data_IF_473222147961
#
_entry.id   IF_473222147961
#
_cell.length_a   1.000
_cell.length_b   1.000
_cell.length_c   1.000
_cell.angle_alpha   90.00
_cell.angle_beta   90.00
_cell.angle_gamma   90.00
#
_symmetry.space_group_name_H-M   'P 1'
#
loop_
_entity.id
_entity.type
_entity.pdbx_description
1 polymer ?
#
# COMPACT_ATOMS: atom_id res chain seq x y z
N UNK A 1 -21.73 32.37 -9.70
CA UNK A 1 -20.99 33.29 -9.80
C UNK A 1 -20.18 32.98 -10.99
N UNK A 2 -20.08 31.97 -11.91
CA UNK A 2 -19.63 31.96 -12.74
C UNK A 2 -19.98 33.17 -14.25
N UNK A 3 -21.24 33.00 -14.36
CA UNK A 3 -21.89 34.48 -15.30
C UNK A 3 -21.48 35.44 -14.62
N UNK A 4 -21.71 36.30 -13.52
CA UNK A 4 -21.28 37.41 -13.41
C UNK A 4 -19.79 37.55 -13.35
N UNK A 5 -18.84 36.52 -13.14
CA UNK A 5 -17.52 36.77 -13.61
C UNK A 5 -17.03 36.95 -14.86
N UNK A 6 -18.14 36.15 -15.68
CA UNK A 6 -18.15 36.10 -17.39
C UNK A 6 -18.16 37.51 -18.08
N UNK A 7 -19.59 38.35 -17.66
CA UNK A 7 -20.42 39.12 -17.75
C UNK A 7 -19.45 40.76 -17.69
N UNK A 8 -18.33 40.18 -16.54
CA UNK A 8 -17.72 41.53 -16.09
C UNK A 8 -16.36 41.17 -16.92
N UNK A 9 -15.64 40.31 -17.21
CA UNK A 9 -14.54 40.55 -17.78
C UNK A 9 -14.69 40.53 -19.68
N UNK A 10 -16.01 40.11 -20.34
CA UNK A 10 -15.59 40.05 -21.67
C UNK A 10 -15.55 41.54 -22.10
N UNK A 11 -15.75 42.31 -21.56
CA UNK A 11 -15.39 43.79 -22.28
C UNK A 11 -13.79 44.07 -21.99
N UNK A 12 -13.23 43.38 -21.25
CA UNK A 12 -11.81 43.91 -20.49
C UNK A 12 -10.96 43.32 -20.89
N UNK A 13 -11.52 41.52 -21.57
CA UNK A 13 -10.01 40.62 -21.82
C UNK A 13 -10.42 39.77 -23.33
N UNK A 14 -9.44 39.45 -23.86
CA UNK A 14 -10.36 38.45 -24.94
C UNK A 14 -10.07 37.03 -24.98
N UNK A 15 -11.04 36.68 -25.19
CA UNK A 15 -10.83 35.09 -24.72
C UNK A 15 -10.18 34.57 -26.49
N UNK A 16 -8.64 33.74 -25.75
CA UNK A 16 -8.41 32.43 -27.54
C UNK A 16 -8.19 31.56 -27.08
N UNK A 17 -8.66 30.70 -27.35
CA UNK A 17 -7.89 29.20 -27.57
C UNK A 17 -6.44 29.25 -27.76
N UNK A 18 -5.73 28.43 -27.28
CA UNK A 18 -4.30 28.19 -27.28
C UNK A 18 -4.06 27.78 -28.64
N UNK A 19 -4.59 26.99 -29.33
CA UNK A 19 -4.48 27.09 -30.86
C UNK A 19 -4.54 28.36 -32.06
N UNK A 20 -5.02 29.23 -31.10
CA UNK A 20 -5.81 30.24 -31.87
C UNK A 20 -4.34 31.23 -31.72
N UNK A 21 -4.35 30.97 -30.69
CA UNK A 21 -2.83 32.19 -29.90
C UNK A 21 -1.53 31.85 -31.12
N UNK A 22 -1.31 30.86 -30.84
CA UNK A 22 -0.07 30.21 -31.20
C UNK A 22 0.10 30.39 -32.97
N UNK A 23 -0.89 30.31 -33.54
CA UNK A 23 -1.49 30.47 -35.48
C UNK A 23 -1.33 32.14 -35.35
N UNK A 24 -1.55 32.76 -34.72
CA UNK A 24 -1.56 34.31 -34.92
C UNK A 24 0.05 34.84 -33.95
N UNK A 25 0.23 34.42 -33.15
CA UNK A 25 1.37 35.13 -32.14
C UNK A 25 2.52 35.67 -33.06
N UNK A 26 2.93 36.96 -33.15
CA UNK A 26 3.87 37.43 -34.33
C UNK A 26 4.96 37.94 -33.08
N UNK A 27 4.80 37.78 -32.01
CA UNK A 27 5.89 38.66 -31.05
C UNK A 27 7.03 37.57 -30.48
N UNK A 28 7.99 38.30 -30.06
CA UNK A 28 9.13 37.20 -29.64
C UNK A 28 9.34 36.62 -28.61
N UNK A 29 9.39 34.80 -29.00
CA UNK A 29 9.71 33.83 -28.37
C UNK A 29 11.04 33.86 -28.11
N UNK A 30 11.39 34.17 -26.47
CA UNK A 30 12.47 33.54 -25.25
C UNK A 30 12.13 31.87 -25.16
N UNK A 31 13.30 31.44 -25.53
CA UNK A 31 13.38 29.76 -25.37
C UNK A 31 13.45 29.89 -23.63
N UNK A 32 12.79 28.75 -23.12
CA UNK A 32 12.68 28.32 -21.78
C UNK A 32 13.03 26.65 -21.62
N UNK A 33 14.08 26.41 -20.79
CA UNK A 33 14.55 25.04 -20.66
C UNK A 33 13.50 24.94 -18.85
N UNK A 34 12.79 24.04 -18.74
CA UNK A 34 11.89 24.15 -17.47
C UNK A 34 12.51 23.27 -16.62
N UNK A 35 13.04 22.92 -15.51
CA UNK A 35 13.74 21.87 -14.77
C UNK A 35 12.52 20.55 -14.29
N UNK A 36 12.39 20.10 -13.53
CA UNK A 36 11.28 18.81 -13.18
C UNK A 36 10.92 19.36 -12.10
N UNK A 37 9.79 19.75 -12.51
CA UNK A 37 8.96 20.39 -11.54
C UNK A 37 7.12 19.89 -11.37
N UNK A 38 6.53 20.73 -10.38
CA UNK A 38 5.20 20.48 -10.73
C UNK A 38 4.82 21.58 -9.97
N UNK A 39 3.19 22.04 -10.17
CA UNK A 39 2.50 22.67 -9.11
C UNK A 39 3.56 22.97 -7.34
N UNK A 40 3.44 24.16 -6.64
CA UNK A 40 4.06 23.91 -5.84
C UNK A 40 3.53 23.09 -4.39
N UNK A 41 2.24 22.95 -4.35
CA UNK A 41 1.69 22.35 -3.38
C UNK A 41 2.06 20.72 -3.54
N UNK A 42 2.04 20.16 -4.94
CA UNK A 42 2.61 18.68 -4.81
C UNK A 42 4.48 18.16 -4.07
N UNK A 43 4.74 19.73 -4.58
CA UNK A 43 6.07 19.82 -4.09
C UNK A 43 6.49 19.46 -2.44
N UNK A 44 5.31 19.99 -1.90
CA UNK A 44 5.39 20.05 -0.60
C UNK A 44 4.33 18.55 -0.06
N UNK A 45 4.03 17.92 -0.83
CA UNK A 45 2.96 16.39 -0.26
C UNK A 45 4.00 15.59 -0.74
N UNK A 46 4.90 15.86 -1.70
CA UNK A 46 5.82 14.58 -2.05
C UNK A 46 7.39 14.46 -1.28
N UNK A 47 6.77 15.31 0.01
CA UNK A 47 8.28 15.30 0.80
C UNK A 47 7.15 14.02 2.09
N UNK A 48 8.77 13.38 2.48
CA UNK A 48 8.20 12.59 3.72
C UNK A 48 8.05 13.60 4.86
N UNK A 49 7.50 12.95 6.18
CA UNK A 49 7.28 13.21 7.03
C UNK A 49 7.99 14.48 7.88
N UNK A 50 9.15 14.00 8.45
CA UNK A 50 10.46 14.73 8.68
C UNK A 50 10.55 16.49 7.95
N UNK A 51 11.03 16.02 6.61
CA UNK A 51 11.26 16.98 5.63
C UNK A 51 10.02 17.93 4.88
N UNK A 52 8.89 17.21 5.08
CA UNK A 52 7.42 18.33 4.96
C UNK A 52 7.48 19.22 6.73
N UNK A 53 7.70 18.63 7.50
CA UNK A 53 7.16 19.70 8.53
C UNK A 53 8.69 20.55 8.44
N UNK A 54 9.89 20.36 8.61
CA UNK A 54 11.09 21.16 7.96
C UNK A 54 10.95 22.29 7.13
N UNK A 55 10.14 21.84 5.85
CA UNK A 55 9.53 22.82 4.97
C UNK A 55 8.41 23.45 5.29
N UNK A 56 7.75 23.45 6.14
CA UNK A 56 6.31 24.52 6.72
C UNK A 56 7.06 25.02 8.08
N UNK A 57 7.99 24.68 8.56
CA UNK A 57 8.33 25.78 9.35
C UNK A 57 9.10 26.76 8.88
N UNK A 58 10.12 26.14 7.62
CA UNK A 58 10.34 27.62 6.97
C UNK A 58 9.92 28.56 6.08
N UNK A 59 8.44 27.68 5.72
CA UNK A 59 7.79 28.58 4.92
C UNK A 59 7.03 29.87 6.10
N UNK A 60 6.78 29.19 7.53
CA UNK A 60 6.04 30.10 8.18
C UNK A 60 7.26 31.19 8.64
N UNK A 61 8.43 30.93 8.78
CA UNK A 61 9.46 31.97 9.29
C UNK A 61 9.18 33.01 7.93
N UNK A 62 9.37 32.43 6.66
CA UNK A 62 9.40 33.59 5.50
C UNK A 62 8.16 34.44 5.60
N UNK A 63 6.96 34.17 5.47
CA UNK A 63 6.13 34.23 6.45
C UNK A 63 5.92 35.52 6.45
N UNK A 64 6.09 35.36 8.38
CA UNK A 64 6.70 36.09 9.48
C UNK A 64 7.35 37.56 8.91
N UNK A 65 8.43 37.07 7.94
CA UNK A 65 9.80 38.35 7.84
C UNK A 65 8.66 38.97 6.76
N UNK A 66 7.51 38.60 5.88
CA UNK A 66 6.86 39.41 4.57
C UNK A 66 7.56 39.32 3.15
N UNK A 67 8.10 37.97 3.60
CA UNK A 67 9.51 37.52 2.16
C UNK A 67 8.56 37.03 1.25
N UNK A 68 7.42 36.07 1.78
CA UNK A 68 7.04 35.42 0.42
C UNK A 68 7.07 35.08 -0.91
N UNK A 69 6.07 36.73 -0.64
CA UNK A 69 5.64 36.68 -2.85
C UNK A 69 6.87 37.42 -3.34
N UNK A 70 7.75 38.18 -2.62
CA UNK A 70 9.12 38.17 -3.17
C UNK A 70 10.26 37.10 -3.57
N UNK A 71 10.03 36.01 -2.62
CA UNK A 71 11.05 34.73 -2.78
C UNK A 71 10.36 33.58 -2.94
N UNK A 72 9.05 33.37 -3.13
CA UNK A 72 8.61 32.19 -3.63
C UNK A 72 8.90 31.50 -4.86
N UNK A 73 9.37 31.76 -5.45
CA UNK A 73 10.47 31.30 -7.04
C UNK A 73 11.65 30.61 -6.61
N UNK A 74 12.49 30.95 -5.54
CA UNK A 74 13.44 30.02 -5.14
C UNK A 74 13.17 29.05 -4.45
N UNK A 75 11.64 28.85 -3.39
CA UNK A 75 11.42 27.75 -2.84
C UNK A 75 11.09 26.42 -3.83
N UNK A 76 11.63 25.53 -3.18
CA UNK A 76 11.71 24.23 -3.94
C UNK A 76 11.08 23.51 -3.14
N UNK A 77 10.24 22.21 -3.40
CA UNK A 77 9.58 21.12 -2.53
C UNK A 77 10.30 19.94 -3.38
N UNK A 78 9.55 18.68 -2.82
CA UNK A 78 10.20 17.67 -3.93
C UNK A 78 9.53 17.46 -5.11
N UNK A 79 10.06 16.64 -5.71
CA UNK A 79 9.31 15.85 -7.25
C UNK A 79 8.08 14.57 -6.84
N UNK A 80 7.55 14.76 -7.74
CA UNK A 80 6.47 13.65 -7.62
C UNK A 80 7.43 12.07 -7.85
N UNK A 81 8.64 11.82 -8.30
CA UNK A 81 9.03 10.94 -8.01
C UNK A 81 9.31 10.35 -6.60
N UNK A 82 9.61 11.52 -5.64
CA UNK A 82 9.70 11.34 -4.12
C UNK A 82 8.15 10.46 -3.71
N UNK A 83 7.20 10.22 -4.15
CA UNK A 83 6.42 9.50 -3.59
C UNK A 83 7.08 7.94 -3.65
N UNK A 84 7.53 7.40 -4.82
CA UNK A 84 8.22 6.25 -4.66
C UNK A 84 9.38 5.76 -3.76
N UNK A 85 9.54 6.74 -3.24
CA UNK A 85 10.60 6.84 -1.79
C UNK A 85 10.07 6.91 -0.71
N UNK A 86 9.17 7.60 -0.73
CA UNK A 86 8.06 8.19 0.58
C UNK A 86 7.15 6.64 0.87
N UNK A 87 6.42 6.39 -0.03
CA UNK A 87 5.53 5.23 -0.24
C UNK A 87 6.03 3.69 -0.90
N UNK A 88 6.42 2.64 -0.15
CA UNK A 88 6.98 1.81 -0.60
C UNK A 88 6.02 0.66 -1.64
N UNK A 89 4.52 0.81 -0.99
CA UNK A 89 3.55 0.10 -1.72
C UNK A 89 3.91 0.86 -3.52
N UNK A 90 3.33 2.77 -3.22
CA UNK A 90 3.21 2.93 -4.62
C UNK A 90 4.34 2.72 -5.35
N UNK A 91 6.03 2.04 -4.47
CA UNK A 91 7.26 1.52 -5.62
C UNK A 91 7.14 0.42 -6.15
N UNK A 92 6.29 -0.69 -5.32
CA UNK A 92 5.66 -1.93 -5.61
C UNK A 92 4.78 -1.75 -6.83
N UNK A 93 3.66 -1.19 -6.77
CA UNK A 93 2.73 -1.40 -7.66
C UNK A 93 3.60 -0.41 -9.16
N UNK A 94 4.56 0.55 -8.89
CA UNK A 94 4.77 1.08 -10.42
C UNK A 94 6.22 0.58 -11.11
N UNK A 95 6.64 -0.52 -10.12
CA UNK A 95 8.17 -1.55 -10.38
C UNK A 95 7.04 -2.61 -10.98
N UNK A 96 6.27 -3.18 -10.26
CA UNK A 96 5.18 -4.26 -11.07
C UNK A 96 4.83 -4.14 -12.26
N UNK A 97 4.69 -3.23 -12.64
CA UNK A 97 4.30 -2.49 -13.78
C UNK A 97 4.87 -2.72 -14.97
N UNK A 98 6.27 -2.19 -14.36
CA UNK A 98 7.59 -2.06 -15.38
C UNK A 98 8.10 -3.44 -15.30
N UNK A 99 7.62 -4.27 -14.58
CA UNK A 99 8.33 -5.77 -14.66
C UNK A 99 7.12 -6.90 -15.48
N UNK A 100 6.17 -6.14 -14.75
CA UNK A 100 5.34 -7.03 -16.40
C UNK A 100 5.25 -6.65 -17.43
N UNK A 101 6.11 -5.72 -17.68
CA UNK A 101 6.25 -5.21 -19.71
C UNK A 101 7.19 -6.38 -19.98
N UNK A 102 7.66 -6.86 -19.45
CA UNK A 102 8.59 -7.99 -20.69
C UNK A 102 7.18 -9.36 -20.80
N UNK A 103 6.43 -9.40 -20.12
CA UNK A 103 5.46 -10.20 -20.19
C UNK A 103 4.01 -10.52 -20.71
N UNK A 104 4.11 -9.03 -21.46
CA UNK A 104 2.89 -8.73 -21.78
C UNK A 104 3.05 -8.97 -23.77
N UNK A 105 1.43 -9.47 -24.23
CA UNK A 105 1.71 -9.92 -25.43
C UNK A 105 1.33 -8.25 -26.13
N UNK A 106 2.20 -7.69 -26.58
CA UNK A 106 2.27 -6.19 -27.37
C UNK A 106 1.17 -6.37 -28.36
N UNK A 107 0.99 -7.57 -28.97
CA UNK A 107 0.29 -7.93 -30.29
C UNK A 107 -1.14 -8.01 -30.17
N UNK A 108 -1.93 -8.06 -28.74
CA UNK A 108 -3.19 -8.02 -27.82
C UNK A 108 -3.42 -6.65 -27.94
N UNK A 109 -4.08 -6.46 -28.68
CA UNK A 109 -4.49 -4.70 -28.35
C UNK A 109 -5.29 -4.53 -26.31
N UNK A 110 -6.15 -5.28 -26.40
CA UNK A 110 -6.72 -5.73 -25.03
C UNK A 110 -5.69 -5.47 -23.83
N UNK A 111 -4.83 -6.10 -24.35
CA UNK A 111 -3.89 -6.72 -22.96
C UNK A 111 -2.97 -5.27 -22.94
N UNK A 112 -2.45 -4.91 -23.99
CA UNK A 112 -1.85 -3.22 -24.33
C UNK A 112 -2.76 -2.08 -23.87
N UNK A 113 -4.21 -1.62 -23.82
CA UNK A 113 -4.66 -1.31 -22.85
C UNK A 113 -4.98 -1.52 -21.56
N UNK A 114 -5.14 -2.29 -20.93
CA UNK A 114 -5.11 -2.75 -19.55
C UNK A 114 -3.56 -2.61 -18.93
N UNK A 115 -2.70 -2.71 -19.96
CA UNK A 115 -1.17 -1.96 -19.51
C UNK A 115 -0.93 -0.88 -19.18
N UNK A 116 -1.84 -0.04 -19.96
CA UNK A 116 -1.67 1.48 -19.90
C UNK A 116 -2.50 2.40 -18.52
N UNK A 117 -3.92 1.33 -18.59
CA UNK A 117 -4.17 1.50 -17.48
C UNK A 117 -4.20 1.63 -16.76
N UNK A 118 -3.23 0.37 -16.04
CA UNK A 118 -2.36 0.34 -14.67
C UNK A 118 -1.61 1.52 -14.50
N UNK A 119 -1.14 2.46 -15.69
CA UNK A 119 -0.48 3.75 -15.59
C UNK A 119 -1.09 4.92 -14.95
N UNK A 120 -2.71 4.44 -14.44
CA UNK A 120 -3.14 5.95 -13.81
C UNK A 120 -2.90 6.53 -12.37
N UNK A 121 -1.96 7.42 -12.50
CA UNK A 121 -1.64 8.00 -11.74
C UNK A 121 -1.84 8.27 -10.08
N UNK A 122 -3.80 8.37 -10.45
CA UNK A 122 -3.94 8.86 -8.63
C UNK A 122 -3.72 7.41 -7.69
N UNK A 123 -3.11 6.52 -7.75
CA UNK A 123 -3.12 5.32 -7.14
C UNK A 123 -1.66 5.30 -6.73
N UNK A 124 -0.65 6.01 -7.12
CA UNK A 124 0.83 5.78 -6.80
C UNK A 124 1.26 7.11 -5.85
N UNK A 125 0.42 7.67 -5.50
CA UNK A 125 0.87 9.07 -4.54
C UNK A 125 -0.48 9.75 -3.41
N UNK A 126 -0.13 10.77 -2.87
CA UNK A 126 -0.91 11.19 -1.80
C UNK A 126 -0.84 12.61 -1.86
N UNK A 127 -2.06 13.20 -2.14
CA UNK A 127 -2.04 14.69 -1.79
C UNK A 127 -3.47 14.80 -0.73
N UNK A 128 -4.02 15.62 -1.63
CA UNK A 128 -5.32 15.91 -1.00
C UNK A 128 -6.91 15.09 -1.46
N UNK A 129 -6.72 13.90 -2.39
CA UNK A 129 -8.05 13.51 -3.27
C UNK A 129 -7.60 12.37 -3.04
N UNK A 130 -7.47 11.62 -1.27
CA UNK A 130 -7.35 10.26 -0.64
C UNK A 130 -5.89 9.36 -1.78
N UNK A 131 -5.65 9.35 -3.34
CA UNK A 131 -4.69 8.61 -4.07
C UNK A 131 -4.12 7.40 -3.49
N UNK A 132 -3.23 6.83 -2.90
CA UNK A 132 -2.46 5.60 -2.66
C UNK A 132 -3.54 5.09 -1.40
N UNK A 133 -4.06 6.01 -0.48
CA UNK A 133 -4.99 5.67 0.63
C UNK A 133 -6.64 4.68 -0.09
N UNK A 134 -6.49 5.34 -0.99
CA UNK A 134 -8.19 4.48 -1.62
C UNK A 134 -7.28 3.20 -1.85
N UNK A 135 -8.30 2.29 -1.51
CA UNK A 135 -7.90 0.55 -1.96
C UNK A 135 -8.89 0.20 -2.93
N UNK A 136 -9.65 0.94 -3.52
CA UNK A 136 -10.04 0.58 -5.13
C UNK A 136 -9.08 1.05 -6.24
N UNK A 137 -8.46 1.88 -5.86
CA UNK A 137 -7.73 2.65 -6.33
C UNK A 137 -6.30 1.95 -7.06
N UNK A 138 -5.82 1.27 -5.75
CA UNK A 138 -4.79 0.65 -6.28
C UNK A 138 -5.19 -0.87 -6.67
N UNK A 139 -6.10 -1.54 -6.29
CA UNK A 139 -6.81 -2.53 -6.78
C UNK A 139 -7.10 -2.14 -8.58
N UNK A 140 -7.61 -0.98 -8.63
CA UNK A 140 -7.70 -0.98 -10.47
C UNK A 140 -6.15 -1.11 -11.07
N UNK A 141 -5.07 -0.70 -10.43
CA UNK A 141 -3.90 -0.56 -10.96
C UNK A 141 -3.71 -2.53 -11.29
N UNK A 142 -3.77 -3.12 -9.61
CA UNK A 142 -3.17 -4.37 -9.63
C UNK A 142 -4.27 -4.87 -10.76
N UNK A 143 -5.60 -5.12 -10.94
CA UNK A 143 -6.45 -5.60 -11.34
C UNK A 143 -5.74 -5.76 -13.32
N UNK A 144 -5.88 -4.33 -13.61
CA UNK A 144 -4.90 -3.82 -14.88
C UNK A 144 -3.62 -4.81 -15.07
N UNK A 145 -2.70 -4.52 -14.63
CA UNK A 145 -1.63 -5.67 -14.90
C UNK A 145 -1.52 -6.55 -14.50
N UNK A 146 -2.12 -7.22 -13.67
CA UNK A 146 -1.86 -9.02 -13.97
C UNK A 146 -3.09 -9.60 -14.86
N UNK A 147 -3.82 -8.83 -15.57
CA UNK A 147 -4.59 -9.15 -16.54
C UNK A 147 -3.72 -9.04 -17.69
N UNK A 148 -2.77 -7.90 -17.73
CA UNK A 148 -2.45 -7.82 -18.60
C UNK A 148 -1.12 -8.14 -19.07
N UNK A 149 -0.06 -8.81 -17.99
CA UNK A 149 1.06 -9.66 -17.70
C UNK A 149 0.74 -10.69 -17.26
N UNK A 150 0.74 -11.84 -18.32
CA UNK A 150 0.67 -13.09 -17.83
C UNK A 150 1.94 -13.77 -18.27
N UNK A 151 2.55 -14.82 -16.89
CA UNK A 151 3.69 -15.53 -17.07
C UNK A 151 3.31 -16.88 -15.78
N UNK A 152 3.91 -17.69 -16.95
CA UNK A 152 3.99 -19.33 -15.99
C UNK A 152 5.04 -20.24 -15.39
N UNK A 153 6.40 -19.16 -15.71
CA UNK A 153 7.55 -20.26 -15.27
C UNK A 153 7.31 -19.90 -14.04
N UNK A 154 7.65 -21.66 -13.42
CA UNK A 154 7.55 -21.97 -12.21
C UNK A 154 8.61 -20.79 -11.23
N UNK A 155 9.53 -20.44 -11.57
CA UNK A 155 10.09 -19.55 -10.64
C UNK A 155 10.90 -18.35 -11.39
N UNK A 156 10.90 -17.25 -11.04
CA UNK A 156 11.76 -15.86 -11.81
C UNK A 156 11.84 -15.22 -10.80
N UNK A 157 13.36 -14.85 -10.74
CA UNK A 157 14.15 -14.24 -9.89
C UNK A 157 14.47 -11.96 -10.67
N UNK A 158 14.63 -11.68 -9.99
CA UNK A 158 14.87 -10.00 -10.77
C UNK A 158 14.89 -9.71 -9.25
N UNK A 159 16.01 -8.41 -9.44
CA UNK A 159 15.50 -6.98 -9.02
C UNK A 159 14.30 -6.39 -9.09
N UNK A 160 13.12 -6.14 -8.40
CA UNK A 160 11.89 -5.87 -9.00
C UNK A 160 12.01 -4.37 -8.62
N UNK A 161 12.08 -4.17 -7.31
CA UNK A 161 11.94 -3.19 -6.62
C UNK A 161 13.05 -1.99 -7.04
N UNK A 162 14.19 -1.92 -7.23
CA UNK A 162 15.54 -1.52 -7.30
C UNK A 162 15.94 -1.14 -6.31
N UNK A 163 15.87 -1.95 -5.28
CA UNK A 163 17.06 -1.88 -3.99
C UNK A 163 17.86 -2.81 -4.04
N UNK A 164 18.25 -3.11 -5.38
CA UNK A 164 19.75 -4.18 -4.85
C UNK A 164 19.49 -5.54 -4.59
N UNK A 165 18.32 -6.04 -4.19
CA UNK A 165 18.62 -7.18 -3.71
C UNK A 165 17.24 -7.76 -4.72
N UNK A 166 17.89 -9.24 -4.86
CA UNK A 166 16.99 -10.54 -5.58
C UNK A 166 15.53 -10.65 -4.79
N UNK A 167 14.89 -10.25 -5.95
CA UNK A 167 13.27 -11.40 -5.36
C UNK A 167 12.49 -12.13 -6.30
N UNK A 168 11.96 -13.10 -5.97
CA UNK A 168 11.69 -14.24 -6.47
C UNK A 168 9.88 -14.57 -6.81
N UNK A 169 10.16 -15.03 -7.43
CA UNK A 169 8.47 -15.13 -7.82
C UNK A 169 8.14 -16.85 -7.90
N UNK A 170 7.48 -16.93 -7.30
CA UNK A 170 6.35 -18.34 -7.83
C UNK A 170 5.23 -17.98 -8.15
N UNK A 171 4.64 -18.90 -9.41
CA UNK A 171 3.80 -18.81 -10.28
C UNK A 171 2.87 -20.26 -10.75
N UNK A 172 2.02 -19.98 -11.12
CA UNK A 172 1.16 -21.40 -11.70
C UNK A 172 -0.17 -20.79 -12.59
N UNK A 173 -0.95 -21.79 -12.91
CA UNK A 173 -2.46 -21.07 -13.50
C UNK A 173 -3.17 -19.94 -12.53
N UNK A 174 -2.54 -20.14 -11.25
CA UNK A 174 -4.14 -19.63 -10.54
C UNK A 174 -3.26 -18.55 -9.79
N UNK A 175 -1.87 -18.33 -9.43
CA UNK A 175 -1.54 -17.34 -8.31
C UNK A 175 -0.09 -16.93 -8.82
N UNK A 176 0.31 -15.85 -8.54
CA UNK A 176 1.85 -15.34 -8.76
C UNK A 176 2.27 -15.31 -7.23
N UNK A 177 2.99 -15.34 -6.49
CA UNK A 177 3.61 -14.87 -5.09
C UNK A 177 4.80 -14.68 -5.19
N UNK A 178 4.87 -13.39 -4.84
CA UNK A 178 6.39 -12.42 -5.23
C UNK A 178 6.90 -12.56 -3.85
N UNK A 179 8.13 -13.03 -3.52
CA UNK A 179 8.61 -13.22 -2.66
C UNK A 179 9.72 -12.14 -2.12
N UNK A 180 9.74 -11.47 -1.07
CA UNK A 180 11.31 -10.53 -0.52
C UNK A 180 12.10 -11.51 0.23
N UNK A 181 13.54 -11.66 0.08
CA UNK A 181 14.17 -12.47 1.00
C UNK A 181 14.93 -11.62 1.61
N UNK A 182 14.95 -10.32 1.46
CA UNK A 182 15.57 -9.10 2.42
C UNK A 182 14.96 -8.71 3.34
N UNK A 183 13.62 -9.03 3.26
CA UNK A 183 12.62 -8.51 4.16
C UNK A 183 11.62 -9.84 4.75
N UNK A 184 12.31 -10.39 5.62
CA UNK A 184 11.69 -11.94 6.29
C UNK A 184 11.58 -13.01 5.57
N UNK A 185 11.61 -12.91 4.20
CA UNK A 185 11.33 -13.91 2.99
C UNK A 185 9.84 -13.75 3.17
N UNK A 186 9.14 -12.55 3.56
CA UNK A 186 7.60 -12.17 3.29
C UNK A 186 7.67 -12.11 1.57
N UNK A 187 6.01 -12.13 1.75
CA UNK A 187 5.45 -11.95 0.46
C UNK A 187 4.58 -10.75 0.19
N UNK A 188 5.13 -10.05 -0.49
CA UNK A 188 4.76 -8.83 -1.16
C UNK A 188 3.99 -8.24 -1.85
N UNK A 189 3.43 -9.31 -2.50
CA UNK A 189 2.19 -9.59 -3.43
C UNK A 189 1.80 -10.83 -3.49
N UNK A 190 0.68 -11.06 -3.82
CA UNK A 190 -0.04 -12.39 -3.91
C UNK A 190 -1.16 -12.36 -5.05
N UNK A 191 -1.15 -12.48 -6.11
CA UNK A 191 -2.37 -12.41 -7.29
C UNK A 191 -2.57 -13.60 -6.74
N UNK A 192 -4.20 -13.14 -7.39
CA UNK A 192 -5.13 -14.27 -7.06
C UNK A 192 -5.72 -14.62 -9.44
N UNK A 193 -4.77 -14.95 -10.40
CA UNK A 193 -5.47 -14.55 -11.50
C UNK A 193 -6.46 -14.71 -11.93
N UNK A 194 -7.49 -15.68 -11.72
CA UNK A 194 -8.84 -16.13 -12.31
C UNK A 194 -9.42 -14.69 -11.73
N UNK A 195 -9.00 -14.12 -10.68
CA UNK A 195 -9.82 -12.33 -10.27
C UNK A 195 -9.06 -11.39 -10.55
N UNK A 196 -7.87 -11.41 -10.85
CA UNK A 196 -7.17 -10.66 -11.43
C UNK A 196 -7.24 -9.85 -9.54
N UNK A 197 -6.86 -10.20 -8.84
CA UNK A 197 -6.83 -9.86 -7.65
C UNK A 197 -5.50 -9.68 -6.71
N UNK A 198 -4.66 -8.98 -6.50
CA UNK A 198 -4.02 -9.16 -5.38
C UNK A 198 -4.68 -8.78 -4.25
N UNK A 199 -4.58 -9.83 -3.43
CA UNK A 199 -5.08 -10.17 -1.90
C UNK A 199 -3.93 -9.18 -1.25
N UNK A 200 -3.29 -9.46 -1.34
CA UNK A 200 -1.80 -8.65 -0.54
C UNK A 200 -1.49 -7.21 -0.75
N UNK A 201 -2.56 -6.68 -1.66
CA UNK A 201 -2.35 -4.99 -2.07
C UNK A 201 -2.93 -4.41 -0.34
N UNK A 202 -1.97 -4.62 0.41
CA UNK A 202 -1.76 -3.68 1.45
C UNK A 202 -1.40 -3.02 1.61
N UNK A 203 -1.58 -1.34 3.06
CA UNK A 203 -0.61 -0.68 2.76
C UNK A 203 -0.52 -0.46 4.59
N UNK A 204 0.94 0.32 5.09
CA UNK A 204 1.35 0.52 6.09
C UNK A 204 0.42 1.89 6.83
N UNK A 205 0.54 1.75 8.09
CA UNK A 205 -0.08 3.47 8.57
C UNK A 205 1.32 4.01 8.34
N UNK A 206 1.26 4.84 7.37
CA UNK A 206 2.10 6.18 7.53
C UNK A 206 2.55 7.59 8.12
N UNK A 207 2.79 8.04 8.45
CA UNK A 207 2.91 9.13 9.30
C UNK A 207 3.28 10.50 8.78
N UNK A 208 1.97 10.82 8.29
CA UNK A 208 1.34 11.80 7.90
C UNK A 208 1.50 13.00 8.34
N UNK A 209 2.05 14.39 8.01
CA UNK A 209 2.57 15.80 7.82
C UNK A 209 0.54 16.34 9.01
N UNK A 210 -0.22 16.10 7.75
CA UNK A 210 -1.64 16.76 8.45
C UNK A 210 -1.81 16.75 9.61
N UNK A 211 -1.63 14.88 10.07
CA UNK A 211 -1.81 14.35 11.06
C UNK A 211 -1.73 15.12 12.35
N UNK A 212 -0.90 16.01 12.04
CA UNK A 212 -0.33 17.18 13.35
C UNK A 212 -1.05 18.58 13.34
N UNK A 213 -1.97 18.77 12.43
CA UNK A 213 -2.92 19.97 12.05
C UNK A 213 -4.42 19.24 12.28
N UNK A 214 -4.85 17.90 12.61
CA UNK A 214 -6.12 18.02 12.57
C UNK A 214 -6.68 18.57 13.89
N UNK A 215 -7.97 19.30 14.04
CA UNK A 215 -8.58 19.99 15.04
C UNK A 215 -9.53 18.77 15.35
N UNK A 216 -9.77 18.22 16.26
CA UNK A 216 -10.65 17.24 16.90
C UNK A 216 -11.79 17.83 17.67
N UNK A 217 -11.71 19.33 17.71
CA UNK A 217 -13.13 19.75 18.58
C UNK A 217 -14.17 20.07 17.65
N UNK A 218 -14.39 19.91 16.20
CA UNK A 218 -14.52 21.14 14.89
C UNK A 218 -15.50 19.60 14.22
N UNK A 219 -16.52 19.61 13.75
CA UNK A 219 -17.22 18.87 13.17
C UNK A 219 -17.76 19.46 12.61
N UNK A 220 -18.14 18.86 11.08
CA UNK A 220 -18.20 19.97 9.57
C UNK A 220 -19.54 20.93 10.03
N UNK A 221 -19.02 22.32 9.67
CA UNK A 221 -20.10 23.12 8.92
C UNK A 221 -19.38 24.01 8.30
N UNK A 222 -19.80 23.36 6.82
CA UNK A 222 -19.82 23.67 5.56
C UNK A 222 -18.52 24.26 4.63
N UNK A 223 -18.71 24.48 3.39
CA UNK A 223 -17.38 24.51 2.86
C UNK A 223 -16.43 25.65 2.55
N UNK A 224 -16.01 26.00 3.65
CA UNK A 224 -14.96 27.26 3.40
C UNK A 224 -13.24 26.85 3.27
N UNK A 225 -13.00 27.59 2.40
CA UNK A 225 -11.42 27.09 1.32
C UNK A 225 -10.67 26.33 2.70
N UNK A 226 -10.10 25.40 1.67
CA UNK A 226 -9.49 23.90 2.08
C UNK A 226 -8.22 24.44 2.57
N UNK A 227 -7.66 25.71 2.86
CA UNK A 227 -6.45 26.12 2.97
C UNK A 227 -5.90 26.22 4.83
N UNK A 228 -7.09 26.15 5.36
CA UNK A 228 -7.05 26.41 7.07
C UNK A 228 -7.20 26.03 8.21
N UNK A 229 -8.23 25.15 8.14
CA UNK A 229 -8.71 24.27 8.71
C UNK A 229 -9.08 22.85 8.34
N UNK A 230 -8.23 21.90 8.66
CA UNK A 230 -8.66 20.08 8.72
C UNK A 230 -9.37 19.54 9.79
N UNK A 231 -10.51 19.16 9.62
CA UNK A 231 -11.22 18.69 10.33
C UNK A 231 -11.36 17.24 10.40
N UNK A 232 -12.12 16.38 11.44
CA UNK A 232 -12.66 14.89 11.68
C UNK A 232 -13.81 15.15 11.02
N UNK A 233 -14.08 14.28 10.27
CA UNK A 233 -15.22 13.50 9.77
C UNK A 233 -16.56 12.58 10.68
N UNK A 234 -15.04 12.05 11.66
CA UNK A 234 -15.86 10.81 12.42
C UNK A 234 -15.35 11.43 13.87
N UNK A 235 -15.57 11.20 14.77
CA UNK A 235 -15.64 11.47 16.22
C UNK A 235 -14.70 10.06 16.81
N UNK A 236 -13.95 10.55 17.43
CA UNK A 236 -12.88 9.66 18.30
C UNK A 236 -11.44 9.27 17.12
N UNK A 237 -11.49 9.87 15.87
CA UNK A 237 -10.26 9.34 14.72
C UNK A 237 -9.01 9.39 15.22
N UNK A 238 -8.51 10.21 16.36
CA UNK A 238 -7.34 10.06 17.35
C UNK A 238 -6.66 8.55 17.41
N UNK A 239 -7.94 7.92 18.00
CA UNK A 239 -8.22 6.50 18.52
C UNK A 239 -7.72 5.38 17.10
N UNK A 240 -7.54 5.69 16.42
CA UNK A 240 -6.88 5.18 14.98
C UNK A 240 -5.78 5.74 14.19
N UNK A 241 -5.15 6.64 15.01
CA UNK A 241 -4.08 7.50 14.42
C UNK A 241 -2.54 6.25 15.14
N UNK A 242 -2.25 5.54 14.43
CA UNK A 242 -1.19 4.64 14.84
C UNK A 242 -0.20 4.58 13.60
N UNK A 243 0.99 4.23 13.83
CA UNK A 243 2.15 4.20 12.63
C UNK A 243 3.01 2.90 12.61
N UNK A 244 3.03 2.38 11.90
CA UNK A 244 3.73 1.14 11.80
C UNK A 244 5.11 1.34 11.39
N UNK A 245 6.06 0.34 12.07
CA UNK A 245 7.62 0.22 11.75
C UNK A 245 7.86 0.45 10.53
N UNK A 246 6.88 -0.74 9.95
CA UNK A 246 7.18 -1.74 9.25
C UNK A 246 6.28 -1.62 7.81
N UNK A 247 7.05 -2.13 7.07
CA UNK A 247 5.49 -2.55 5.63
C UNK A 247 5.12 -3.70 6.03
N UNK A 248 3.66 -3.91 5.71
CA UNK A 248 2.22 -4.76 5.94
C UNK A 248 2.61 -5.71 4.96
N UNK A 249 3.29 -6.75 4.71
CA UNK A 249 3.42 -7.84 3.91
C UNK A 249 3.01 -8.87 4.80
N UNK A 250 2.90 -10.10 4.12
CA UNK A 250 2.53 -11.76 4.77
C UNK A 250 3.46 -12.53 4.82
N UNK A 251 3.72 -13.29 6.03
CA UNK A 251 4.44 -14.21 6.62
C UNK A 251 5.89 -13.25 7.13
N UNK A 252 5.72 -11.91 8.11
CA UNK A 252 6.70 -11.17 8.34
C UNK A 252 6.82 -12.02 10.11
N UNK A 253 7.66 -12.42 10.18
CA UNK A 253 8.67 -13.37 11.53
C UNK A 253 8.74 -12.33 12.47
N UNK A 254 8.11 -12.43 13.72
CA UNK A 254 7.97 -11.60 15.15
C UNK A 254 8.42 -12.65 16.13
N UNK A 255 9.24 -12.51 16.90
CA UNK A 255 10.14 -12.96 18.05
C UNK A 255 9.49 -12.07 18.91
N UNK A 256 9.08 -12.68 19.90
CA UNK A 256 8.73 -11.81 20.97
C UNK A 256 8.80 -12.47 22.44
N UNK A 257 9.06 -11.93 23.52
CA UNK A 257 9.10 -12.88 24.57
C UNK A 257 7.99 -13.23 25.42
N UNK A 258 6.91 -12.70 25.00
CA UNK A 258 5.61 -13.04 25.54
C UNK A 258 4.32 -12.84 24.87
N UNK A 259 2.86 -13.51 25.00
CA UNK A 259 2.00 -13.48 24.19
C UNK A 259 1.67 -12.09 23.85
N UNK A 260 1.25 -12.21 22.84
CA UNK A 260 0.74 -10.90 21.89
C UNK A 260 -0.80 -10.57 22.37
N UNK A 261 -1.67 -9.42 22.66
CA UNK A 261 -2.69 -9.00 22.62
C UNK A 261 -3.23 -8.36 20.93
N UNK A 262 -4.52 -8.52 21.17
CA UNK A 262 -5.31 -8.16 19.99
C UNK A 262 -4.52 -6.20 20.00
N UNK A 263 -5.09 -5.57 21.17
CA UNK A 263 -4.49 -4.69 21.28
C UNK A 263 -3.34 -4.29 21.58
N UNK A 264 -2.30 -4.76 21.32
CA UNK A 264 -0.74 -4.32 21.02
C UNK A 264 -0.61 -4.67 19.30
N UNK A 265 -1.26 -5.55 19.23
CA UNK A 265 -1.10 -6.33 17.44
C UNK A 265 -1.52 -4.89 16.78
N UNK A 266 -3.20 -4.23 16.85
CA UNK A 266 -3.39 -3.43 16.37
C UNK A 266 -3.03 -1.93 16.28
N UNK A 267 -2.21 -1.65 17.42
CA UNK A 267 -1.40 -0.22 18.05
C UNK A 267 -0.48 -0.37 17.81
N UNK A 268 0.17 -1.11 16.82
CA UNK A 268 1.47 -1.96 16.39
C UNK A 268 2.84 -1.68 17.50
N UNK A 269 2.01 -1.26 19.06
CA UNK A 269 2.70 -1.43 19.94
C UNK A 269 3.91 -1.99 20.50
N UNK A 270 3.58 -3.45 19.98
CA UNK A 270 4.56 -4.57 20.96
C UNK A 270 5.78 -4.46 20.53
N UNK A 271 6.73 -4.97 21.72
CA UNK A 271 8.21 -5.37 21.53
C UNK A 271 8.53 -6.31 20.84
N UNK A 272 9.16 -6.70 19.35
CA UNK A 272 9.81 -7.62 18.92
C UNK A 272 11.40 -7.58 19.40
N UNK A 273 11.39 -8.65 19.09
CA UNK A 273 12.79 -8.86 19.75
C UNK A 273 13.96 -8.60 18.02
N UNK A 274 13.70 -9.47 16.92
CA UNK A 274 14.01 -9.25 15.61
C UNK A 274 13.76 -7.88 15.12
N UNK A 275 14.78 -7.36 14.93
CA UNK A 275 14.64 -6.49 13.19
C UNK A 275 13.49 -6.91 12.16
N UNK A 276 13.68 -6.58 11.05
CA UNK A 276 13.84 -6.91 10.09
C UNK A 276 14.49 -7.99 9.31
N UNK A 277 14.22 -9.54 9.36
CA UNK A 277 14.98 -10.42 9.34
C UNK A 277 15.65 -10.46 7.12
N UNK A 278 16.61 -10.93 7.34
CA UNK A 278 17.22 -10.99 5.77
C UNK A 278 17.42 -12.54 6.10
N UNK A 279 16.91 -13.18 4.85
CA UNK A 279 17.04 -14.26 4.40
C UNK A 279 18.10 -15.04 3.39
N UNK A 280 19.07 -16.18 3.80
CA UNK A 280 19.50 -16.49 2.74
C UNK A 280 18.70 -17.04 1.84
N UNK A 281 18.77 -17.46 0.30
CA UNK A 281 18.36 -17.89 -0.54
C UNK A 281 18.18 -18.66 -1.61
N UNK A 282 17.88 -19.54 -1.58
CA UNK A 282 17.79 -21.03 -2.88
C UNK A 282 16.23 -20.98 -3.83
N UNK A 283 16.59 -20.54 -4.62
CA UNK A 283 15.39 -20.57 -5.73
C UNK A 283 15.49 -21.74 -6.51
N UNK A 284 14.49 -22.71 -6.65
CA UNK A 284 14.36 -24.18 -7.19
C UNK A 284 13.42 -24.28 -7.89
N UNK A 285 13.01 -24.66 -8.89
CA UNK A 285 11.84 -25.16 -9.59
C UNK A 285 10.54 -25.21 -8.66
N UNK A 286 9.68 -24.53 -8.44
CA UNK A 286 8.36 -24.91 -7.97
C UNK A 286 8.55 -24.42 -6.35
N UNK A 287 9.85 -24.01 -6.14
CA UNK A 287 9.59 -23.76 -4.57
C UNK A 287 11.33 -22.91 -3.96
N UNK A 288 10.82 -22.13 -2.87
CA UNK A 288 11.84 -20.83 -2.39
C UNK A 288 12.39 -21.22 -0.86
N UNK A 289 13.17 -21.57 -0.97
CA UNK A 289 14.05 -21.86 0.58
C UNK A 289 15.11 -20.78 1.12
N UNK A 290 14.32 -20.48 1.85
CA UNK A 290 14.50 -19.22 3.26
C UNK A 290 15.38 -20.02 4.25
N UNK A 291 16.72 -19.80 4.72
CA UNK A 291 17.55 -19.81 6.09
C UNK A 291 17.92 -18.30 6.27
N UNK A 292 17.30 -18.06 8.06
CA UNK A 292 18.13 -17.50 8.72
C UNK A 292 18.88 -17.78 10.01
N UNK A 293 20.44 -18.08 10.17
CA UNK A 293 21.20 -19.11 11.00
C UNK A 293 20.73 -18.37 12.42
N UNK A 294 20.78 -16.64 12.15
CA UNK A 294 20.37 -15.85 13.39
C UNK A 294 19.52 -16.37 14.31
N UNK A 295 18.20 -16.20 13.79
CA UNK A 295 17.11 -16.74 14.44
C UNK A 295 16.66 -18.63 14.46
N UNK A 296 17.59 -18.79 13.80
CA UNK A 296 16.96 -20.75 13.71
C UNK A 296 15.82 -20.86 12.70
N UNK A 297 15.58 -20.28 11.95
CA UNK A 297 14.18 -20.23 11.20
C UNK A 297 14.60 -20.49 9.80
N UNK A 298 13.76 -21.18 9.38
CA UNK A 298 13.97 -21.93 7.48
C UNK A 298 12.23 -21.55 7.42
N UNK A 299 12.01 -21.21 5.97
CA UNK A 299 10.74 -21.35 5.48
C UNK A 299 10.78 -22.20 4.34
N UNK A 300 9.78 -22.62 3.95
CA UNK A 300 9.92 -23.43 2.44
C UNK A 300 8.67 -22.78 1.58
N UNK A 301 8.61 -22.05 0.64
CA UNK A 301 7.54 -21.72 -0.19
C UNK A 301 7.26 -22.44 -1.07
N UNK A 302 6.39 -23.34 -1.67
CA UNK A 302 6.33 -24.47 -2.27
C UNK A 302 5.03 -24.20 -3.60
N UNK A 303 4.98 -23.96 -4.28
CA UNK A 303 3.65 -23.70 -5.37
C UNK A 303 3.28 -25.38 -5.86
N UNK A 304 2.34 -25.54 -6.35
CA UNK A 304 1.76 -26.66 -7.08
C UNK A 304 0.64 -26.17 -7.88
N UNK A 305 0.04 -27.15 -8.72
CA UNK A 305 -0.97 -26.69 -10.01
C UNK A 305 -2.53 -26.10 -9.39
N UNK A 306 -2.57 -26.32 -8.00
CA UNK A 306 -3.71 -25.53 -7.39
C UNK A 306 -3.49 -24.92 -5.91
N UNK A 307 -1.98 -25.00 -5.43
CA UNK A 307 -2.02 -24.41 -4.01
C UNK A 307 -0.93 -23.86 -3.36
N UNK A 308 -0.73 -22.69 -2.56
CA UNK A 308 0.59 -22.36 -2.46
C UNK A 308 0.62 -22.89 -0.47
N UNK A 309 2.26 -23.64 -0.65
CA UNK A 309 2.34 -24.19 0.61
C UNK A 309 3.20 -23.43 1.42
N UNK A 310 3.74 -23.03 2.39
CA UNK A 310 4.67 -22.40 3.62
C UNK A 310 5.15 -23.31 4.74
N UNK A 311 5.90 -24.25 4.77
CA UNK A 311 6.51 -25.05 5.38
C UNK A 311 7.72 -24.03 6.44
N UNK A 312 7.47 -24.13 7.44
CA UNK A 312 7.88 -23.00 8.70
C UNK A 312 9.16 -23.96 9.57
N UNK A 313 10.06 -23.64 9.56
CA UNK A 313 10.91 -24.80 10.80
C UNK A 313 11.63 -23.74 11.71
N UNK A 314 11.12 -24.33 12.76
CA UNK A 314 12.42 -23.55 14.07
C UNK A 314 12.97 -24.33 14.48
N UNK A 315 14.64 -23.93 14.70
CA UNK A 315 14.55 -24.74 16.27
C UNK A 315 15.50 -24.13 17.34
N UNK A 316 15.40 -23.46 17.44
CA UNK A 316 15.20 -22.65 18.94
C UNK A 316 13.68 -22.43 19.80
N UNK A 317 14.06 -22.79 20.67
CA UNK A 317 12.65 -22.31 21.80
C UNK A 317 12.81 -21.26 22.58
N UNK A 318 13.73 -20.35 22.65
CA UNK A 318 13.63 -18.91 23.32
C UNK A 318 12.42 -17.96 23.17
N UNK A 319 12.44 -18.00 22.29
CA UNK A 319 11.13 -17.03 22.00
C UNK A 319 9.81 -17.40 20.97
N UNK A 320 8.55 -16.65 21.08
CA UNK A 320 7.32 -17.55 20.70
C UNK A 320 7.45 -16.62 19.04
N UNK A 321 7.37 -17.59 18.82
CA UNK A 321 6.88 -17.14 16.91
C UNK A 321 5.62 -16.76 16.50
N UNK A 322 5.59 -15.28 16.20
CA UNK A 322 4.63 -15.01 15.09
C UNK A 322 5.18 -14.88 13.66
N UNK A 323 3.83 -15.60 12.82
CA UNK A 323 3.78 -15.02 11.51
C UNK A 323 2.69 -14.10 11.27
N UNK A 324 3.27 -12.62 10.74
CA UNK A 324 2.06 -11.55 10.42
C UNK A 324 1.48 -11.71 8.85
N UNK A 325 0.00 -11.69 8.95
CA UNK A 325 -0.09 -12.22 7.44
C UNK A 325 -0.95 -10.88 7.10
N UNK A 326 -1.43 -10.10 6.27
CA UNK A 326 -1.66 -9.18 5.75
C UNK A 326 -2.77 -9.33 4.36
N UNK A 327 -3.98 -9.12 4.65
CA UNK A 327 -4.84 -9.30 3.17
C UNK A 327 -6.23 -8.57 3.40
N UNK A 328 -5.94 -7.84 1.86
CA UNK A 328 -6.95 -6.92 1.89
C UNK A 328 -8.27 -7.47 0.77
N UNK A 329 -9.68 -6.87 1.23
CA UNK A 329 -10.84 -6.88 0.62
C UNK A 329 -11.23 -5.84 0.05
N UNK A 330 -10.79 -4.63 -0.18
CA UNK A 330 -11.50 -3.58 -0.14
C UNK A 330 -12.23 -2.93 0.63
N UNK A 331 -12.82 -3.31 1.51
CA UNK A 331 -13.65 -2.93 2.28
C UNK A 331 -14.25 -4.07 3.60
N UNK A 332 -13.97 -3.76 4.61
CA UNK A 332 -14.81 -4.45 5.80
C UNK A 332 -16.47 -5.03 5.65
N UNK A 333 -17.03 -4.20 4.39
CA UNK A 333 -18.38 -4.13 4.76
C UNK A 333 -18.96 -5.28 3.30
N UNK A 334 -20.48 -5.49 3.17
CA UNK A 334 -21.29 -5.99 2.16
C UNK A 334 -20.47 -7.41 1.37
N UNK A 335 -20.97 -8.22 1.92
CA UNK A 335 -21.00 -9.62 1.66
C UNK A 335 -19.67 -10.05 2.07
N UNK A 336 -18.88 -9.69 2.40
CA UNK A 336 -17.48 -10.38 2.99
C UNK A 336 -17.44 -10.50 4.73
N UNK A 337 -16.98 -11.66 4.81
CA UNK A 337 -16.87 -12.73 6.10
C UNK A 337 -15.33 -13.33 6.40
N UNK A 338 -15.18 -13.72 7.25
CA UNK A 338 -14.14 -14.48 8.00
C UNK A 338 -14.53 -15.15 8.40
N UNK A 339 -14.45 -16.39 8.39
CA UNK A 339 -15.41 -18.00 8.60
C UNK A 339 -13.98 -18.32 9.93
N UNK A 340 -14.34 -18.74 10.99
CA UNK A 340 -13.42 -19.55 11.97
C UNK A 340 -14.09 -20.28 13.06
N UNK A 341 -14.15 -21.77 13.25
CA UNK A 341 -14.69 -22.34 13.84
C UNK A 341 -16.13 -22.83 13.84
N UNK A 342 -16.73 -22.48 12.40
CA UNK A 342 -18.34 -22.00 12.21
C UNK A 342 -18.62 -21.09 12.67
N UNK A 343 -17.46 -20.07 12.93
CA UNK A 343 -18.75 -18.40 13.50
C UNK A 343 -18.10 -17.96 12.54
N UNK A 344 -18.96 -16.89 11.73
CA UNK A 344 -18.96 -15.72 10.67
C UNK A 344 -18.71 -14.63 11.36
N UNK A 345 -17.46 -14.13 11.23
CA UNK A 345 -17.38 -12.40 11.32
C UNK A 345 -17.32 -11.39 10.71
N UNK A 346 -17.56 -9.88 10.49
CA UNK A 346 -17.17 -8.57 9.90
C UNK A 346 -15.07 -8.88 9.82
N UNK A 347 -14.72 -8.27 8.89
CA UNK A 347 -13.56 -8.24 7.88
C UNK A 347 -12.75 -7.48 8.93
N UNK A 348 -13.25 -6.29 9.98
CA UNK A 348 -13.33 -5.58 10.74
C UNK A 348 -13.42 -5.91 12.16
N UNK A 349 -13.31 -7.13 12.13
CA UNK A 349 -13.53 -7.38 13.70
C UNK A 349 -12.08 -7.96 14.55
N UNK A 350 -12.16 -8.02 16.13
CA UNK A 350 -11.37 -8.14 16.39
C UNK A 350 -11.52 -9.86 17.24
N UNK A 351 -10.15 -10.71 16.61
CA UNK A 351 -10.94 -12.01 17.10
C UNK A 351 -9.19 -12.63 17.91
N UNK A 352 -9.50 -13.67 18.67
CA UNK A 352 -8.78 -14.60 19.30
C UNK A 352 -9.12 -15.77 19.58
N UNK A 353 -8.66 -16.67 18.52
CA UNK A 353 -9.51 -18.29 18.75
C UNK A 353 -8.21 -19.40 18.55
N UNK A 354 -8.46 -20.49 18.54
CA UNK A 354 -7.46 -21.23 18.53
C UNK A 354 -8.51 -21.88 17.19
N UNK A 355 -8.02 -22.36 16.02
CA UNK A 355 -8.03 -22.88 14.87
C UNK A 355 -7.00 -23.84 14.48
N UNK A 356 -6.83 -24.73 13.06
CA UNK A 356 -6.36 -25.07 12.51
C UNK A 356 -6.76 -24.40 10.96
N UNK A 357 -7.98 -23.53 10.99
CA UNK A 357 -8.61 -23.01 9.46
C UNK A 357 -9.27 -21.59 9.93
N UNK A 358 -9.11 -21.14 8.76
CA UNK A 358 -9.64 -19.95 8.47
C UNK A 358 -9.88 -19.54 7.14
N UNK A 359 -11.45 -19.62 7.01
CA UNK A 359 -11.68 -19.11 5.58
C UNK A 359 -12.12 -17.24 5.24
N UNK A 360 -11.62 -16.75 4.30
CA UNK A 360 -11.99 -15.68 4.09
C UNK A 360 -12.82 -15.63 3.00
N UNK A 361 -13.73 -14.69 2.75
CA UNK A 361 -15.26 -15.17 1.69
C UNK A 361 -15.11 -13.88 1.35
N UNK A 362 -15.41 -13.00 -0.05
CA UNK A 362 -15.96 -12.12 -0.51
C UNK A 362 -16.68 -12.62 -1.90
N UNK A 363 -17.95 -12.70 -1.17
CA UNK A 363 -19.04 -12.85 -2.23
C UNK A 363 -19.23 -12.09 -3.31
N UNK A 364 -18.98 -11.13 -3.36
CA UNK A 364 -19.20 -9.93 -4.11
C UNK A 364 -17.98 -10.45 -5.13
N UNK A 365 -16.77 -10.50 -5.37
CA UNK A 365 -16.24 -11.18 -6.01
C UNK A 365 -15.51 -12.55 -6.39
N UNK A 366 -16.90 -13.17 -5.38
CA UNK A 366 -17.02 -15.16 -5.79
C UNK A 366 -15.09 -15.32 -5.28
N UNK A 367 -14.71 -14.85 -4.26
CA UNK A 367 -13.11 -15.18 -3.87
C UNK A 367 -13.81 -15.91 -2.44
N UNK A 368 -13.17 -17.14 -2.26
CA UNK A 368 -13.12 -17.56 -1.15
C UNK A 368 -11.61 -18.40 -0.94
N UNK A 369 -11.28 -17.50 -0.01
CA UNK A 369 -9.74 -18.00 0.45
C UNK A 369 -9.48 -18.52 1.08
N UNK A 370 -9.14 -19.79 1.35
CA UNK A 370 -8.99 -20.78 2.51
C UNK A 370 -7.60 -20.64 2.65
N UNK A 371 -7.07 -20.72 4.31
CA UNK A 371 -6.12 -21.05 5.07
C UNK A 371 -5.96 -22.04 5.47
N UNK A 372 -5.57 -23.50 5.25
CA UNK A 372 -4.98 -24.47 6.64
C UNK A 372 -3.86 -24.01 7.28
N UNK A 373 -3.83 -24.68 7.98
CA UNK A 373 -2.52 -24.44 8.94
C UNK A 373 -2.39 -25.12 10.33
N UNK A 374 -1.37 -25.63 10.69
CA UNK A 374 -0.98 -26.27 12.12
C UNK A 374 -1.82 -25.76 12.72
N UNK A 375 -2.62 -26.23 13.90
CA UNK A 375 -3.27 -26.22 14.79
C UNK A 375 -2.97 -25.07 15.74
N UNK A 376 -3.38 -23.56 15.90
CA UNK A 376 -2.58 -22.30 16.64
C UNK A 376 -3.58 -21.86 17.06
N UNK A 377 -3.10 -20.70 17.87
CA UNK A 377 -3.62 -19.38 18.40
C UNK A 377 -3.60 -18.45 16.96
N UNK A 378 -4.64 -17.89 16.90
CA UNK A 378 -5.20 -17.02 15.53
C UNK A 378 -5.22 -15.69 16.70
N UNK A 379 -4.50 -14.34 15.82
CA UNK A 379 -4.87 -13.18 16.41
C UNK A 379 -5.14 -12.24 15.35
N UNK A 380 -6.41 -11.56 14.67
CA UNK A 380 -6.98 -10.89 13.75
C UNK A 380 -7.33 -9.64 14.61
N UNK A 381 -7.08 -8.63 13.66
CA UNK A 381 -7.57 -6.94 13.52
C UNK A 381 -7.58 -6.32 13.00
N UNK A 382 -8.01 -5.12 12.65
CA UNK A 382 -8.65 -4.58 11.22
C UNK A 382 -7.22 -3.66 11.27
N UNK A 383 -6.52 -3.35 9.97
CA UNK A 383 -5.77 -1.84 9.98
C UNK A 383 -6.83 -0.98 9.20
N UNK A 384 -7.01 0.02 9.49
CA UNK A 384 -7.41 1.47 9.04
C UNK A 384 -6.19 2.71 8.72
N UNK A 385 -6.39 2.82 8.00
CA UNK A 385 -5.52 4.57 7.62
C UNK A 385 -6.22 5.87 7.98
N UNK A 386 -5.67 7.05 8.32
CA UNK A 386 -6.61 8.16 8.95
C UNK A 386 -5.77 8.97 7.49
N UNK A 387 -6.66 8.86 6.64
CA UNK A 387 -6.32 9.88 5.19
C UNK A 387 -7.50 11.25 5.35
N UNK A 388 -6.45 12.19 4.72
CA UNK A 388 -7.25 13.33 4.07
C UNK A 388 -8.26 13.44 2.81
N UNK A 389 -9.53 13.82 2.64
CA UNK A 389 -9.72 13.90 1.11
C UNK A 389 -10.18 15.65 1.62
N UNK A 390 -10.93 15.98 0.27
CA UNK A 390 -11.63 17.11 -0.04
C UNK A 390 -12.60 17.24 0.95
N UNK A 391 -13.29 16.75 1.92
CA UNK A 391 -14.58 17.14 2.79
C UNK A 391 -13.77 16.93 4.05
N UNK A 392 -12.64 16.70 4.16
CA UNK A 392 -12.48 16.28 5.71
C UNK A 392 -11.24 14.88 5.94
N UNK A 393 -10.92 15.00 6.98
CA UNK A 393 -10.34 13.51 7.42
C UNK A 393 -11.55 12.53 7.98
N UNK A 394 -11.05 11.26 7.40
CA UNK A 394 -11.42 9.57 7.28
C UNK A 394 -10.93 8.68 7.43
N UNK A 395 -11.65 7.70 7.92
CA UNK A 395 -11.04 6.55 8.62
C UNK A 395 -11.16 5.78 7.43
N UNK A 396 -10.18 4.83 7.00
CA UNK A 396 -9.93 3.82 5.85
C UNK A 396 -9.99 2.47 5.96
N UNK A 397 -10.57 1.68 6.07
CA UNK A 397 -10.01 0.28 6.09
C UNK A 397 -9.12 -0.25 5.18
N UNK A 398 -7.78 -0.91 4.99
CA UNK A 398 -7.15 -1.22 4.33
C UNK A 398 -6.99 -3.00 4.18
N UNK A 399 -6.66 -3.48 5.03
CA UNK A 399 -6.63 -4.66 5.39
C UNK A 399 -7.00 -5.64 6.88
N UNK A 400 -7.47 -6.72 6.62
CA UNK A 400 -7.50 -7.72 8.22
C UNK A 400 -5.98 -8.18 8.76
N UNK A 401 -5.06 -7.67 9.26
CA UNK A 401 -4.26 -8.37 9.94
C UNK A 401 -4.40 -9.52 10.98
N UNK A 402 -3.44 -10.63 10.68
CA UNK A 402 -3.66 -11.89 11.38
C UNK A 402 -2.11 -12.21 11.93
N UNK A 403 -2.38 -12.60 12.77
CA UNK A 403 -1.19 -13.28 13.61
C UNK A 403 -1.41 -14.42 14.00
N UNK A 404 -0.47 -15.47 13.25
CA UNK A 404 -0.42 -16.82 13.90
C UNK A 404 0.56 -17.04 14.93
N UNK A 405 0.33 -17.48 15.77
CA UNK A 405 1.76 -18.28 16.42
C UNK A 405 2.12 -19.70 16.36
N UNK A 406 3.63 -19.57 15.87
CA UNK A 406 4.48 -20.47 15.26
C UNK A 406 5.02 -21.31 16.19
N UNK A 407 4.72 -22.22 17.50
CA UNK A 407 5.32 -22.81 18.29
C UNK A 407 5.39 -24.06 18.19
N UNK A 408 5.52 -24.50 16.97
CA UNK A 408 5.95 -25.92 16.79
C UNK A 408 7.22 -25.94 16.09
N UNK A 409 8.34 -27.29 16.20
CA UNK A 409 9.44 -27.47 15.58
C UNK A 409 9.04 -27.25 13.87
N UNK A 410 8.22 -27.64 13.55
CA UNK A 410 7.55 -27.55 12.04
C UNK A 410 5.80 -27.17 11.61
N UNK A 411 5.78 -25.54 11.27
CA UNK A 411 4.32 -25.15 11.42
C UNK A 411 4.11 -25.02 9.56
N UNK A 412 2.98 -25.68 9.10
CA UNK A 412 2.42 -25.20 7.55
C UNK A 412 1.30 -24.87 7.89
N UNK A 413 1.43 -24.08 6.73
CA UNK A 413 0.59 -23.02 6.00
C UNK A 413 -0.23 -23.50 5.00
N UNK A 414 -1.40 -23.55 4.33
CA UNK A 414 -1.78 -23.70 3.05
C UNK A 414 -2.54 -22.84 2.22
N UNK A 415 -3.02 -22.52 1.17
CA UNK A 415 -3.53 -21.33 1.05
C UNK A 415 -4.10 -21.68 -0.18
N UNK A 416 -5.44 -22.21 -0.44
CA UNK A 416 -6.13 -22.63 -1.38
C UNK A 416 -7.55 -21.15 -1.83
N UNK A 417 -7.57 -21.79 -3.31
CA UNK A 417 -8.73 -21.34 -3.63
C UNK A 417 -9.98 -21.97 -4.06
N UNK A 418 -11.24 -21.56 -3.39
CA UNK A 418 -12.13 -23.21 -3.06
C UNK A 418 -13.28 -22.73 -3.94
#
# INVERSE_FOLDING_TARGET
WLENFLNQISNVVEFILPKYFFANYTGLLKRANPPTGSYTELGEWALGFEAQKQYNDYMDKIKSMNLYDSKKHFIQGGTWRNFLAKYDEANNMHKRVLFGKQFLDSKNKQKTEQFFDAQCNDAYWHGIFGGLYMPHLRNAVYENIISAANFENPVTSADIDNDYCVEHVLSNSIFNVFVKPNYSGSIFEFDIKPFNFNITNTIKRHKEFYHTKIDYKKQNSGVESIHSEIFAKESGIENFIFYDKNNRYTLVDHFVDKELTLKEIFESSFNQINGILKYNTTALDYSIHLENKQFGIRKVYTINNASFMVDIYKTQDQHILYQELNFTFLSAFFDKQIIINEKEYSMDSFIEEESDNILFVDNYRKIYFNLNFTPSKVLLVPVYSVSLSESGIEKLYQQTCLFIKCDVPMFSIKFDLL
#
